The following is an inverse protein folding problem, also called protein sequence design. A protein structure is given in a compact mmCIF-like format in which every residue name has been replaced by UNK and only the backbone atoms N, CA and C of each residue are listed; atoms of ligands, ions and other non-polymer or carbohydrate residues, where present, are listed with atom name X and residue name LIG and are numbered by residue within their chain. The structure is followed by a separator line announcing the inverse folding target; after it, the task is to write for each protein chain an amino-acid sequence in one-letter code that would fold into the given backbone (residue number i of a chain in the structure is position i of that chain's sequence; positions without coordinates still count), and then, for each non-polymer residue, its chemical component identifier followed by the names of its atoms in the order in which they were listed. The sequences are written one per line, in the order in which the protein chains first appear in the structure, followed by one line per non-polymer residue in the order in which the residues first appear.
data_IF_363934230373
#
_entry.id   IF_363934230373
#
_cell.length_a   1.000
_cell.length_b   1.000
_cell.length_c   1.000
_cell.angle_alpha   90.00
_cell.angle_beta   90.00
_cell.angle_gamma   90.00
#
_symmetry.space_group_name_H-M   'P 1'
#
loop_
_entity.id
_entity.type
_entity.pdbx_description
1 polymer ?
#
# COMPACT_ATOMS: atom_id res chain seq x y z
N UNK A 1 9.57 2.04 12.83
CA UNK A 1 10.01 1.04 12.48
C UNK A 1 10.58 0.43 11.59
N UNK A 2 11.43 -0.88 11.31
CA UNK A 2 11.96 -1.50 10.99
C UNK A 2 11.41 -2.35 9.44
N UNK A 3 11.69 -2.35 8.63
CA UNK A 3 10.95 -2.90 7.18
C UNK A 3 10.82 -4.18 7.46
N UNK A 4 9.82 -5.17 7.56
CA UNK A 4 9.92 -6.36 7.41
C UNK A 4 10.21 -7.20 5.76
N UNK A 5 10.64 -8.22 5.64
CA UNK A 5 10.46 -9.15 4.92
C UNK A 5 8.71 -9.27 4.29
N UNK A 6 8.20 -9.33 3.03
CA UNK A 6 7.04 -9.46 2.80
C UNK A 6 6.78 -10.99 3.25
N UNK A 7 7.43 -12.09 3.25
CA UNK A 7 6.57 -13.38 3.62
C UNK A 7 7.21 -14.01 4.99
N UNK A 8 7.46 -12.39 5.43
CA UNK A 8 7.15 -12.79 7.45
C UNK A 8 6.24 -12.02 7.84
N UNK A 9 4.94 -11.83 7.05
CA UNK A 9 4.16 -10.57 7.57
C UNK A 9 2.50 -12.12 6.71
N UNK A 10 2.16 -11.80 7.69
CA UNK A 10 0.67 -12.65 8.25
C UNK A 10 -0.50 -12.19 8.28
N UNK A 11 -0.82 -10.77 8.22
CA UNK A 11 -1.68 -9.92 8.96
C UNK A 11 -2.24 -9.54 7.83
N UNK A 12 -1.79 -9.50 6.27
CA UNK A 12 -2.93 -8.74 5.36
C UNK A 12 -4.53 -8.29 5.11
N UNK A 13 -4.73 -7.38 4.70
CA UNK A 13 -6.38 -7.33 4.12
C UNK A 13 -6.40 -6.63 3.04
N UNK A 14 -6.90 -7.20 1.71
CA UNK A 14 -7.44 -6.67 0.93
C UNK A 14 -7.87 -5.27 0.95
N UNK A 15 -7.90 -4.58 0.35
CA UNK A 15 -8.01 -3.16 -0.21
C UNK A 15 -8.36 -2.57 -1.18
N UNK A 16 -9.27 -2.13 -1.53
CA UNK A 16 -9.12 -0.99 -2.71
C UNK A 16 -9.45 0.27 -2.15
N UNK A 17 -8.37 1.06 -3.44
CA UNK A 17 -8.10 2.09 -3.34
C UNK A 17 -8.61 3.05 -4.35
N UNK A 18 -8.99 3.85 -4.39
CA UNK A 18 -9.81 5.02 -5.29
C UNK A 18 -8.46 6.29 -5.60
N UNK A 19 -7.24 6.35 -6.57
CA UNK A 19 -6.52 7.06 -6.84
C UNK A 19 -6.15 7.71 -8.15
N UNK A 20 -6.29 8.80 -8.33
CA UNK A 20 -6.39 10.00 -10.06
C UNK A 20 -6.75 9.19 -10.97
N UNK A 21 -7.81 9.18 -11.20
CA UNK A 21 -8.75 8.55 -12.26
C UNK A 21 -8.50 7.13 -12.81
N UNK A 22 -8.17 6.43 -11.40
CA UNK A 22 -8.22 5.08 -11.33
C UNK A 22 -9.38 4.93 -10.14
N UNK A 23 -10.37 3.97 -10.52
CA UNK A 23 -11.12 4.00 -8.93
C UNK A 23 -10.69 1.91 -8.81
N UNK A 24 -11.15 1.39 -7.52
CA UNK A 24 -11.59 0.32 -7.53
C UNK A 24 -9.83 -0.74 -7.50
N UNK A 25 -8.87 -0.04 -7.08
CA UNK A 25 -7.34 -0.61 -7.38
C UNK A 25 -7.10 -1.85 -6.33
N UNK A 26 -7.16 -2.94 -6.48
CA UNK A 26 -6.76 -3.94 -5.98
C UNK A 26 -5.44 -4.01 -4.85
N UNK A 27 -5.35 -3.79 -3.91
CA UNK A 27 -4.35 -4.30 -2.91
C UNK A 27 -4.33 -4.93 -1.81
N UNK A 28 -2.96 -5.21 -1.33
CA UNK A 28 -3.18 -5.66 0.01
C UNK A 28 -2.31 -4.98 0.94
N UNK A 29 -3.24 -4.34 1.90
CA UNK A 29 -2.55 -3.75 3.62
C UNK A 29 -1.88 -4.36 4.36
N UNK A 30 -1.01 -3.36 5.05
CA UNK A 30 -0.40 -4.04 6.11
C UNK A 30 0.20 -2.92 7.19
N UNK A 31 -0.15 -2.73 8.36
CA UNK A 31 0.70 -2.00 8.81
C UNK A 31 1.89 -1.42 9.24
N UNK A 32 2.37 -2.81 8.97
CA UNK A 32 4.14 -2.81 8.94
C UNK A 32 4.30 -2.27 7.68
N UNK A 33 6.03 -1.61 8.11
CA UNK A 33 6.69 -1.28 6.50
C UNK A 33 7.56 -2.34 5.55
N UNK A 34 7.30 -2.57 4.48
CA UNK A 34 7.86 -3.89 3.79
C UNK A 34 8.87 -3.34 3.24
N UNK A 35 10.06 -4.35 3.42
CA UNK A 35 11.16 -4.51 3.09
C UNK A 35 11.06 -4.80 0.99
N UNK A 36 11.09 -3.65 0.39
CA UNK A 36 10.80 -3.49 -1.12
C UNK A 36 12.00 -4.80 -2.12
N UNK A 37 13.20 -5.15 -1.65
CA UNK A 37 13.65 -6.18 -2.13
C UNK A 37 13.23 -7.46 -1.91
N UNK A 38 12.17 -7.84 -1.09
CA UNK A 38 11.96 -8.97 -0.69
C UNK A 38 10.04 -9.23 -1.81
N UNK A 39 10.20 -8.29 -2.23
CA UNK A 39 9.03 -7.99 -3.50
C UNK A 39 8.99 -9.29 -4.62
N UNK A 40 8.22 -10.05 -4.42
CA UNK A 40 7.53 -10.68 -6.17
C UNK A 40 8.11 -9.59 -6.74
N UNK A 41 8.31 -10.49 -8.21
CA UNK A 41 8.74 -9.39 -9.71
C UNK A 41 6.94 -9.38 -9.83
N UNK A 42 6.54 -7.93 -10.40
CA UNK A 42 5.82 -7.52 -10.68
C UNK A 42 4.67 -6.84 -9.92
N UNK A 43 5.19 -7.00 -8.38
CA UNK A 43 4.37 -6.43 -7.07
C UNK A 43 5.33 -4.73 -7.21
N UNK A 44 4.65 -3.97 -6.38
CA UNK A 44 4.71 -2.48 -6.17
C UNK A 44 4.33 -2.41 -4.77
N UNK A 45 5.23 -1.61 -4.23
CA UNK A 45 4.80 -1.03 -2.68
C UNK A 45 5.22 0.04 -1.98
N UNK A 46 4.24 0.76 -2.10
CA UNK A 46 4.24 2.29 -1.66
C UNK A 46 3.55 2.52 -0.13
N UNK A 47 4.16 3.30 0.51
CA UNK A 47 3.85 4.06 2.10
C UNK A 47 2.46 4.61 1.95
N UNK A 48 1.98 4.58 2.98
CA UNK A 48 0.53 5.43 3.86
C UNK A 48 0.98 5.86 4.34
N UNK A 49 0.21 7.39 4.16
CA UNK A 49 0.78 8.68 4.72
C UNK A 49 -0.13 9.08 5.70
N UNK A 50 -0.46 9.24 7.16
CA UNK A 50 -1.80 9.62 7.79
C UNK A 50 -1.65 11.84 7.60
N UNK A 51 -2.67 12.46 7.07
CA UNK A 51 -2.81 13.69 6.60
C UNK A 51 -3.06 14.00 8.28
N UNK A 52 -3.52 15.37 7.81
CA UNK A 52 -4.15 15.87 9.45
C UNK A 52 -5.38 15.80 9.87
N UNK A 53 -6.69 15.33 8.86
CA UNK A 53 -7.66 14.94 9.29
C UNK A 53 -8.01 13.56 8.78
N UNK A 54 -7.10 12.92 8.03
CA UNK A 54 -7.27 11.21 7.52
C UNK A 54 -6.19 10.86 7.56
N UNK A 55 -6.58 9.51 7.93
CA UNK A 55 -5.50 8.27 8.66
C UNK A 55 -4.89 7.80 7.37
N UNK A 56 -5.63 7.85 5.80
CA UNK A 56 -4.97 7.22 4.74
C UNK A 56 -5.29 8.61 3.38
N UNK A 57 -4.21 9.38 3.20
CA UNK A 57 -4.10 10.87 2.87
C UNK A 57 -3.32 10.56 1.52
N UNK A 58 -1.92 9.85 1.66
CA UNK A 58 -1.45 9.74 0.33
C UNK A 58 -0.77 8.64 0.32
N UNK A 59 -0.56 7.86 -1.10
CA UNK A 59 0.44 6.94 -0.96
C UNK A 59 2.07 7.79 -1.48
N UNK A 60 3.45 7.48 -1.27
CA UNK A 60 4.50 7.55 -1.31
C UNK A 60 5.50 6.41 -1.70
N UNK A 61 6.60 6.64 -2.41
CA UNK A 61 7.50 5.41 -2.22
C UNK A 61 8.04 5.04 -0.72
N UNK A 62 7.91 6.06 0.17
CA UNK A 62 8.89 6.09 1.18
C UNK A 62 8.43 7.30 2.18
N UNK A 63 7.99 7.15 3.42
CA UNK A 63 7.13 7.88 4.24
C UNK A 63 8.04 7.34 5.67
N UNK A 64 8.57 8.79 6.45
CA UNK A 64 9.74 8.93 7.26
C UNK A 64 8.42 9.15 8.48
N UNK A 65 7.63 10.15 8.57
CA UNK A 65 7.28 10.66 9.53
C UNK A 65 5.35 10.36 8.98
N UNK A 66 4.72 9.91 10.41
CA UNK A 66 3.24 9.54 10.10
C UNK A 66 3.04 8.38 8.79
N UNK A 67 4.22 7.69 8.95
CA UNK A 67 3.23 6.72 8.28
C UNK A 67 2.28 5.49 8.93
N UNK A 68 1.20 4.92 8.48
CA UNK A 68 -0.29 4.41 8.33
C UNK A 68 0.31 3.38 8.32
N UNK A 69 0.85 2.90 7.06
CA UNK A 69 0.91 1.74 6.95
C UNK A 69 1.12 1.50 5.34
N UNK A 70 1.79 -0.02 4.60
CA UNK A 70 1.86 0.16 3.36
C UNK A 70 1.35 -0.77 2.59
N UNK A 71 0.74 -0.84 1.50
CA UNK A 71 -0.03 -0.87 0.01
C UNK A 71 0.83 -1.66 -1.07
N UNK A 72 0.91 -3.20 -0.96
CA UNK A 72 1.13 -3.69 -2.08
C UNK A 72 0.51 -4.06 -3.42
N UNK A 73 0.33 -3.98 -4.82
CA UNK A 73 -0.59 -3.35 -6.11
C UNK A 73 0.33 -4.21 -6.86
N UNK A 74 -0.20 -5.07 -8.08
CA UNK A 74 -0.23 -5.33 -9.37
C UNK A 74 0.57 -4.54 -10.42
N UNK A 75 0.62 -3.57 -10.33
CA UNK A 75 1.03 -2.51 -11.23
C UNK A 75 1.26 -1.34 -10.67
N UNK A 76 1.83 -0.60 -11.42
CA UNK A 76 2.78 0.68 -10.84
C UNK A 76 1.73 1.76 -10.98
N UNK A 77 1.87 2.58 -9.61
CA UNK A 77 0.71 3.45 -9.83
C UNK A 77 2.09 4.97 -9.67
N UNK A 78 1.30 5.35 -11.37
CA UNK A 78 1.90 6.87 -11.55
C UNK A 78 2.40 7.87 -10.43
N UNK A 79 3.27 8.27 -10.15
CA UNK A 79 3.05 9.15 -8.70
C UNK A 79 2.88 10.46 -9.23
N UNK A 80 1.44 11.55 -9.13
CA UNK A 80 1.16 12.86 -10.03
C UNK A 80 2.07 13.69 -9.72
N UNK A 81 2.71 14.09 -8.39
CA UNK A 81 3.47 15.05 -7.78
C UNK A 81 5.15 14.89 -7.70
N UNK A 82 5.69 13.61 -8.49
CA UNK A 82 7.00 13.80 -7.88
C UNK A 82 7.12 12.67 -7.24
N UNK A 83 6.74 12.48 -5.90
CA UNK A 83 7.08 12.12 -4.60
C UNK A 83 5.84 11.51 -4.27
N UNK A 84 4.69 11.32 -4.34
CA UNK A 84 3.35 11.34 -3.42
C UNK A 84 1.99 11.17 -4.49
N UNK A 85 0.65 10.37 -4.52
CA UNK A 85 -0.15 10.25 -5.11
C UNK A 85 -1.59 10.43 -4.07
N UNK A 86 -2.63 11.60 -4.05
CA UNK A 86 -3.67 11.53 -3.25
C UNK A 86 -4.47 10.08 -3.18
N UNK A 87 -5.09 9.58 -1.57
CA UNK A 87 -5.58 8.59 -1.62
C UNK A 87 -7.36 9.40 -2.19
N UNK A 88 -8.05 9.28 -2.97
CA UNK A 88 -9.61 10.04 -3.19
C UNK A 88 -9.88 8.86 -1.99
N UNK A 89 -10.51 7.59 -2.12
CA UNK A 89 -11.66 7.11 -1.38
C UNK A 89 -10.43 5.41 -0.91
N UNK A 90 -10.78 4.81 -0.11
CA UNK A 90 -10.45 3.31 0.12
C UNK A 90 -11.61 2.55 0.86
N UNK A 91 -11.83 0.97 0.60
CA UNK A 91 -12.54 0.05 0.77
C UNK A 91 -11.70 -1.20 1.63
N UNK A 92 -11.88 -1.78 2.65
CA UNK A 92 -11.33 -3.13 3.29
C UNK A 92 -12.27 -3.63 3.40
N UNK A 93 -11.70 -5.12 2.52
CA UNK A 93 -12.96 -6.01 2.26
C UNK A 93 -12.81 -7.30 2.81
N UNK A 94 -11.69 -7.21 3.38
CA UNK A 94 -10.98 -8.40 4.54
C UNK A 94 -10.08 -8.89 4.34
N UNK A 95 -9.10 -9.95 5.19
CA UNK A 95 -8.65 -10.84 5.26
C UNK A 95 -7.99 -11.45 4.13
N UNK A 96 -6.58 -11.56 3.62
CA UNK A 96 -5.98 -12.13 2.65
C UNK A 96 -4.91 -12.86 2.85
N UNK A 97 -4.39 -13.67 2.36
CA UNK A 97 -3.04 -14.06 2.42
C UNK A 97 -2.51 -13.74 1.18
N UNK A 98 -0.95 -13.71 1.43
CA UNK A 98 -0.28 -13.28 0.61
C UNK A 98 0.08 -14.32 -0.63
N UNK A 99 -0.32 -15.19 -0.73
CA UNK A 99 -0.08 -16.01 -1.89
C UNK A 99 -1.84 -16.47 -2.55
N UNK A 100 -2.48 -15.96 -2.33
CA UNK A 100 -4.10 -15.76 -2.79
C UNK A 100 -3.94 -14.25 -3.46
N UNK A 101 -3.24 -13.33 -2.73
CA UNK A 101 -3.24 -12.17 -3.71
C UNK A 101 -2.21 -12.36 -4.66
N UNK A 102 -1.37 -13.51 -5.09
CA UNK A 102 -0.28 -13.19 -5.80
C UNK A 102 -1.22 -14.17 -7.04
N UNK A 103 -1.97 -15.17 -6.69
CA UNK A 103 -2.68 -15.80 -7.97
C UNK A 103 -3.74 -15.20 -8.71
#
# INVERSE_FOLDING_TARGET
MSPKNINEIDDFQLIELDIHNQKAIPAIFTDYRVNRSTLPEGLFAYDIRAGETKDFDTIELNVLVNHTGTVIVKHEIPMTDSDYTPIEDYNFIGSIELNEFLT
#
